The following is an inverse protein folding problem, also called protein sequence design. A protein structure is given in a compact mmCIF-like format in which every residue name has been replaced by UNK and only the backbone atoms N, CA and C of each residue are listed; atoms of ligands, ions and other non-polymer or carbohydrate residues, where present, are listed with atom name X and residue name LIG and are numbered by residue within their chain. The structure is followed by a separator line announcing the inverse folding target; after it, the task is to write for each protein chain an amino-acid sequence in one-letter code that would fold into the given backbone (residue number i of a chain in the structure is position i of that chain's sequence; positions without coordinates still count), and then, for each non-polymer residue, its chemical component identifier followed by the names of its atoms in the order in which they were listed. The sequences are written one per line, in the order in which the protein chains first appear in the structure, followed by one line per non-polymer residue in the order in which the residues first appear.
data_IF_128062264633
#
_entry.id   IF_128062264633
#
_cell.length_a   1.000
_cell.length_b   1.000
_cell.length_c   1.000
_cell.angle_alpha   90.00
_cell.angle_beta   90.00
_cell.angle_gamma   90.00
#
_symmetry.space_group_name_H-M   'P 1'
#
loop_
_entity.id
_entity.type
_entity.pdbx_description
1 polymer ?
#
# COMPACT_ATOMS: atom_id res chain seq x y z
N UNK A 1 27.58 45.13 -35.23
CA UNK A 1 28.36 43.75 -35.35
C UNK A 1 27.79 42.97 -33.85
N UNK A 2 26.72 41.75 -34.37
CA UNK A 2 26.19 41.46 -33.13
C UNK A 2 27.29 40.59 -32.25
N UNK A 3 27.10 39.61 -30.96
CA UNK A 3 27.06 38.61 -30.57
C UNK A 3 27.57 38.67 -29.22
N UNK A 4 27.33 37.84 -28.46
CA UNK A 4 25.95 37.80 -28.06
C UNK A 4 25.89 37.27 -25.90
N UNK A 5 25.02 37.89 -25.75
CA UNK A 5 24.68 36.78 -24.21
C UNK A 5 24.30 35.88 -24.30
N UNK A 6 25.15 34.64 -23.36
CA UNK A 6 25.21 33.84 -23.12
C UNK A 6 24.41 33.43 -21.93
N UNK A 7 23.13 33.60 -21.83
CA UNK A 7 22.52 33.30 -20.32
C UNK A 7 21.68 32.07 -20.73
N UNK A 8 22.41 30.95 -20.46
CA UNK A 8 21.90 29.56 -19.95
C UNK A 8 21.35 29.87 -18.92
N UNK A 9 20.65 30.12 -18.50
CA UNK A 9 19.96 29.99 -17.14
C UNK A 9 18.99 28.98 -17.11
N UNK A 10 19.69 27.64 -16.72
CA UNK A 10 18.96 26.85 -16.47
C UNK A 10 18.02 26.54 -15.07
N UNK A 11 16.28 27.37 -15.39
CA UNK A 11 15.26 27.07 -14.59
C UNK A 11 15.13 25.85 -14.23
N UNK A 12 15.29 25.49 -12.81
CA UNK A 12 15.60 24.50 -11.99
C UNK A 12 14.45 24.92 -11.20
N UNK A 13 12.92 25.26 -11.48
CA UNK A 13 11.87 25.42 -10.77
C UNK A 13 10.90 24.17 -11.07
N UNK A 14 11.07 23.05 -10.72
CA UNK A 14 9.70 22.23 -10.14
C UNK A 14 9.74 21.11 -11.25
N UNK A 15 8.83 20.55 -10.79
CA UNK A 15 8.12 19.83 -9.26
C UNK A 15 9.98 19.37 -8.89
N UNK A 16 10.02 19.75 -7.40
CA UNK A 16 10.31 18.81 -6.06
C UNK A 16 9.05 17.78 -6.23
N UNK A 17 9.37 16.51 -6.84
CA UNK A 17 8.68 15.02 -7.24
C UNK A 17 8.29 14.84 -5.50
N UNK A 18 7.43 15.46 -4.75
CA UNK A 18 7.20 15.42 -3.59
C UNK A 18 6.34 13.81 -4.34
N UNK A 19 7.59 12.88 -4.08
CA UNK A 19 7.07 11.15 -4.01
C UNK A 19 6.03 11.64 -2.89
N UNK A 20 4.56 11.66 -2.61
CA UNK A 20 3.78 11.56 -1.11
C UNK A 20 3.77 9.82 -1.25
N UNK A 21 4.64 9.55 -0.14
CA UNK A 21 5.11 8.50 0.51
C UNK A 21 3.66 8.33 1.64
N UNK A 22 3.16 6.73 1.62
CA UNK A 22 2.43 6.33 2.38
C UNK A 22 1.61 7.36 3.15
N UNK A 23 0.15 7.34 2.30
CA UNK A 23 -0.61 8.48 2.99
C UNK A 23 -2.12 7.66 3.67
N UNK A 24 -2.23 7.63 4.56
CA UNK A 24 -3.70 7.51 5.87
C UNK A 24 -4.71 8.51 5.62
N UNK A 25 -5.94 8.21 5.59
CA UNK A 25 -7.00 9.12 5.19
C UNK A 25 -7.81 8.23 6.25
N UNK A 26 -8.35 8.88 6.96
CA UNK A 26 -9.22 8.41 8.27
C UNK A 26 -8.58 7.91 9.54
N UNK A 27 -9.36 8.00 10.13
CA UNK A 27 -9.18 6.99 11.65
C UNK A 27 -9.36 5.52 11.39
N UNK A 28 -8.25 4.57 11.32
CA UNK A 28 -7.78 3.46 11.20
C UNK A 28 -8.27 2.87 12.53
N UNK A 29 -8.38 3.15 13.81
CA UNK A 29 -7.75 2.55 15.07
C UNK A 29 -9.39 1.33 15.20
N UNK A 30 -10.32 1.28 14.54
CA UNK A 30 -11.23 0.22 14.85
C UNK A 30 -10.94 -1.06 14.24
N UNK A 31 -9.69 -0.70 12.95
CA UNK A 31 -8.80 -2.38 12.26
C UNK A 31 -7.34 -2.56 12.66
N UNK A 32 -6.73 -1.46 14.34
CA UNK A 32 -5.59 -1.76 14.61
C UNK A 32 -5.77 -3.18 15.31
N UNK A 33 -4.65 -4.08 15.13
CA UNK A 33 -4.52 -5.57 15.67
C UNK A 33 -5.94 -6.68 15.12
N UNK A 34 -6.85 -6.24 14.61
CA UNK A 34 -7.76 -6.92 14.22
C UNK A 34 -7.40 -8.12 12.83
N UNK A 35 -7.75 -8.80 12.80
CA UNK A 35 -7.59 -10.34 12.30
C UNK A 35 -8.24 -10.29 11.24
N UNK A 36 -7.68 -10.22 9.76
CA UNK A 36 -8.47 -10.20 8.52
C UNK A 36 -7.70 -11.51 7.71
N UNK A 37 -9.25 -12.07 7.55
CA UNK A 37 -8.75 -13.50 6.75
C UNK A 37 -8.78 -13.45 5.19
N UNK A 38 -8.11 -13.51 4.09
CA UNK A 38 -8.41 -13.94 2.94
C UNK A 38 -9.87 -14.48 2.37
N UNK A 39 -10.08 -13.95 1.35
CA UNK A 39 -11.66 -13.92 1.05
C UNK A 39 -11.23 -14.37 -0.49
N UNK A 40 -11.03 -13.95 -1.39
CA UNK A 40 -10.96 -13.60 -2.73
C UNK A 40 -9.93 -12.38 -3.36
N UNK A 41 -9.60 -12.98 -4.59
CA UNK A 41 -8.88 -12.15 -5.71
C UNK A 41 -9.39 -12.31 -7.01
N UNK A 42 -9.63 -11.09 -7.41
CA UNK A 42 -10.07 -10.35 -8.96
C UNK A 42 -9.15 -9.25 -9.47
N UNK A 43 -9.89 -9.00 -10.32
CA UNK A 43 -9.49 -7.40 -10.86
C UNK A 43 -10.53 -6.71 -11.59
N UNK A 44 -10.15 -5.46 -11.25
CA UNK A 44 -11.61 -4.70 -11.41
C UNK A 44 -11.81 -4.92 -12.79
N UNK A 45 -12.98 -4.51 -12.74
CA UNK A 45 -13.81 -4.72 -14.65
C UNK A 45 -13.92 -3.03 -14.87
N UNK A 46 -14.20 -3.22 -16.31
CA UNK A 46 -15.04 -1.89 -16.91
C UNK A 46 -16.05 -1.38 -16.15
N UNK A 47 -16.94 -2.22 -16.14
CA UNK A 47 -18.02 -2.08 -15.46
C UNK A 47 -18.31 -1.19 -13.85
N UNK A 48 -17.48 -2.34 -13.19
CA UNK A 48 -17.19 -1.75 -11.43
C UNK A 48 -16.64 0.00 -11.60
N UNK A 49 -15.58 -0.54 -12.74
CA UNK A 49 -14.98 1.27 -12.93
C UNK A 49 -15.67 2.52 -13.38
N UNK A 50 -16.79 2.27 -14.58
CA UNK A 50 -17.95 3.17 -14.70
C UNK A 50 -18.67 3.40 -13.99
N UNK A 51 -19.01 2.30 -12.88
CA UNK A 51 -20.14 2.83 -11.51
C UNK A 51 -19.29 3.46 -10.76
N UNK A 52 -18.52 2.78 -10.34
CA UNK A 52 -17.71 3.59 -8.94
C UNK A 52 -16.64 5.33 -8.98
N UNK A 53 -16.10 4.82 -10.30
CA UNK A 53 -15.22 6.15 -10.45
C UNK A 53 -13.79 6.30 -9.90
N UNK A 54 -13.56 5.31 -9.61
CA UNK A 54 -12.26 5.34 -8.65
C UNK A 54 -10.84 5.23 -9.94
N UNK A 55 -10.84 6.45 -10.06
CA UNK A 55 -9.19 6.46 -11.06
C UNK A 55 -8.17 6.10 -10.54
N UNK A 56 -8.05 5.62 -8.95
CA UNK A 56 -7.16 5.21 -8.44
C UNK A 56 -6.99 3.25 -8.40
N UNK A 57 -7.94 3.18 -9.16
CA UNK A 57 -7.66 1.28 -8.79
C UNK A 57 -8.80 1.03 -11.19
N UNK A 58 -8.33 1.87 -11.94
CA UNK A 58 -8.94 1.66 -13.29
C UNK A 58 -8.92 0.24 -13.63
N UNK A 59 -9.50 -0.23 -14.67
CA UNK A 59 -9.67 -1.60 -15.28
C UNK A 59 -8.15 -2.72 -15.13
N UNK A 60 -8.93 -3.59 -15.36
CA UNK A 60 -7.70 -4.82 -15.02
C UNK A 60 -6.64 -4.40 -13.66
N UNK A 61 -7.18 -3.58 -12.57
CA UNK A 61 -6.55 -3.95 -11.46
C UNK A 61 -6.48 -4.72 -10.56
N UNK A 62 -5.70 -5.57 -10.42
CA UNK A 62 -5.55 -6.37 -9.37
C UNK A 62 -6.21 -6.12 -8.06
N UNK A 63 -6.81 -6.69 -7.08
CA UNK A 63 -7.83 -6.53 -5.85
C UNK A 63 -7.74 -7.92 -5.20
N UNK A 64 -7.60 -7.52 -3.94
CA UNK A 64 -8.09 -8.47 -3.37
C UNK A 64 -8.65 -7.83 -2.10
N UNK A 65 -9.57 -9.52 -1.22
CA UNK A 65 -10.73 -9.27 -0.13
C UNK A 65 -10.40 -9.82 0.95
N UNK A 66 -10.28 -9.03 2.04
CA UNK A 66 -10.24 -9.38 3.48
C UNK A 66 -11.54 -9.26 3.93
N UNK A 67 -11.46 -10.09 4.92
CA UNK A 67 -12.56 -9.59 5.57
C UNK A 67 -12.40 -10.33 7.55
N UNK A 68 -12.49 -9.16 8.73
CA UNK A 68 -12.96 -9.56 9.81
C UNK A 68 -13.64 -10.33 10.42
N UNK A 69 -13.39 -11.19 11.43
CA UNK A 69 -14.96 -11.61 12.32
C UNK A 69 -15.65 -10.64 12.76
N UNK A 70 -16.87 -11.17 12.26
CA UNK A 70 -17.84 -9.83 12.90
C UNK A 70 -17.80 -10.38 14.59
N UNK A 71 -18.51 -9.41 14.77
CA UNK A 71 -18.21 -8.97 16.37
C UNK A 71 -19.80 -8.35 16.90
N UNK A 72 -20.53 -9.31 17.76
CA UNK A 72 -21.48 -9.11 18.56
C UNK A 72 -22.58 -7.66 18.78
N UNK A 73 -21.25 -6.37 18.17
CA UNK A 73 -21.89 -5.01 18.24
C UNK A 73 -21.69 -4.53 17.16
N UNK A 74 -20.98 -5.14 15.78
CA UNK A 74 -21.74 -4.98 14.67
C UNK A 74 -20.77 -5.38 13.49
N UNK A 75 -21.05 -4.95 12.48
CA UNK A 75 -20.64 -5.74 11.03
C UNK A 75 -18.48 -5.91 11.12
N UNK A 76 -18.21 -6.87 10.38
CA UNK A 76 -16.92 -7.60 9.78
C UNK A 76 -16.15 -6.27 9.05
N UNK A 77 -15.12 -6.46 9.75
CA UNK A 77 -14.09 -5.13 8.83
C UNK A 77 -13.77 -5.80 7.45
N UNK A 78 -14.54 -4.85 6.27
CA UNK A 78 -14.07 -5.43 5.04
C UNK A 78 -12.95 -4.56 4.41
N UNK A 79 -11.80 -4.85 3.62
CA UNK A 79 -10.49 -4.34 3.28
C UNK A 79 -10.43 -5.10 2.07
N UNK A 80 -10.92 -3.96 1.07
CA UNK A 80 -9.85 -4.01 -0.17
C UNK A 80 -8.52 -3.68 -0.23
N UNK A 81 -7.17 -4.27 -1.28
CA UNK A 81 -6.48 -4.39 -1.15
C UNK A 81 -5.99 -4.39 -2.75
N UNK A 82 -5.83 -3.08 -3.33
CA UNK A 82 -5.20 -3.26 -4.85
C UNK A 82 -3.60 -2.67 -4.92
N UNK A 83 -3.52 -3.42 -6.20
CA UNK A 83 -2.03 -3.92 -6.24
C UNK A 83 -0.82 -4.53 -5.42
N UNK A 84 -1.68 -5.45 -4.93
CA UNK A 84 -1.12 -6.01 -3.67
C UNK A 84 -0.82 -7.85 -3.73
N UNK A 85 -0.94 -8.28 -4.90
CA UNK A 85 -1.41 -9.78 -5.41
C UNK A 85 -0.30 -10.76 -4.46
N UNK A 86 1.04 -9.94 -3.72
CA UNK A 86 1.58 -10.91 -2.58
C UNK A 86 1.23 -11.30 -1.60
N UNK A 87 -0.27 -10.21 -0.93
CA UNK A 87 -0.91 -10.69 0.44
C UNK A 87 -1.65 -11.38 0.17
N UNK A 88 -2.08 -12.14 -1.34
CA UNK A 88 -3.01 -13.16 -1.14
C UNK A 88 -2.10 -14.39 -0.78
N UNK A 89 -0.75 -14.44 -0.60
CA UNK A 89 -0.16 -15.45 -0.27
C UNK A 89 -0.01 -15.89 0.93
N UNK A 90 -0.80 -15.19 1.97
CA UNK A 90 -1.11 -15.51 3.28
C UNK A 90 -2.64 -15.65 4.04
N UNK A 91 -2.42 -16.55 5.08
CA UNK A 91 -3.70 -16.34 5.62
C UNK A 91 -4.52 -15.75 6.08
N UNK A 92 -3.78 -14.72 6.70
CA UNK A 92 -4.42 -13.88 7.45
C UNK A 92 -3.65 -12.54 7.75
N UNK A 93 -4.61 -11.49 7.75
CA UNK A 93 -3.55 -10.05 7.77
C UNK A 93 -3.89 -9.04 8.93
N UNK A 94 -3.37 -8.50 9.67
CA UNK A 94 -3.70 -7.53 10.78
C UNK A 94 -3.20 -6.36 10.21
N UNK A 95 -3.63 -4.99 9.65
CA UNK A 95 -3.51 -4.09 10.20
C UNK A 95 -2.86 -3.37 11.60
N UNK A 96 -1.36 -2.92 11.28
CA UNK A 96 -1.19 -2.07 12.34
C UNK A 96 -0.80 -0.82 12.62
N UNK A 97 -0.95 0.23 13.47
CA UNK A 97 -1.12 1.70 13.63
C UNK A 97 0.19 1.88 13.35
N UNK A 98 0.48 3.14 13.51
CA UNK A 98 1.53 3.85 13.90
C UNK A 98 2.45 3.48 14.91
N UNK A 99 4.08 3.07 14.93
CA UNK A 99 5.12 2.85 15.77
C UNK A 99 6.06 3.53 15.53
N UNK A 100 6.41 4.43 16.84
CA UNK A 100 7.77 4.84 17.04
C UNK A 100 8.09 6.15 16.43
N UNK A 101 6.40 7.17 16.11
CA UNK A 101 7.08 8.22 15.54
C UNK A 101 6.81 8.24 14.00
N UNK A 102 6.46 6.65 13.35
CA UNK A 102 6.18 6.55 11.97
C UNK A 102 4.90 6.68 11.80
N UNK A 103 4.09 7.99 11.25
CA UNK A 103 2.56 8.08 10.75
C UNK A 103 2.04 7.27 9.63
N UNK A 104 2.37 5.78 9.66
CA UNK A 104 2.15 4.62 8.92
C UNK A 104 2.12 3.39 9.46
N UNK A 105 1.04 2.66 8.12
CA UNK A 105 0.60 1.48 8.74
C UNK A 105 1.50 0.59 7.99
N UNK A 106 1.48 -0.41 8.87
CA UNK A 106 1.96 -2.01 8.19
C UNK A 106 1.64 -2.96 8.34
N UNK A 107 1.24 -3.71 7.88
CA UNK A 107 0.84 -5.61 7.99
C UNK A 107 1.57 -6.52 9.15
N UNK A 108 0.70 -6.96 9.69
CA UNK A 108 1.30 -8.10 10.27
C UNK A 108 0.60 -9.44 9.38
N UNK A 109 1.85 -10.17 8.75
CA UNK A 109 0.67 -11.21 7.70
C UNK A 109 1.48 -12.79 8.36
N UNK A 110 0.50 -13.93 8.28
CA UNK A 110 0.69 -15.32 8.78
C UNK A 110 0.37 -16.07 7.56
N UNK A 111 1.64 -17.15 8.15
CA UNK A 111 0.95 -18.13 6.97
C UNK A 111 1.16 -19.43 8.04
N UNK A 112 0.38 -20.32 7.81
CA UNK A 112 -0.05 -21.58 8.51
C UNK A 112 0.40 -21.19 9.62
N UNK A 113 1.30 -21.97 10.64
CA UNK A 113 1.19 -22.16 12.05
C UNK A 113 2.86 -20.72 12.23
N UNK A 114 3.50 -20.26 11.36
CA UNK A 114 4.16 -19.66 11.91
C UNK A 114 3.93 -17.90 12.46
N UNK A 115 5.10 -17.43 13.03
CA UNK A 115 4.93 -16.40 13.85
C UNK A 115 4.34 -14.98 13.00
N UNK A 116 3.83 -14.04 13.25
CA UNK A 116 3.32 -12.75 12.90
C UNK A 116 4.79 -12.31 12.47
N UNK A 117 4.71 -11.75 10.68
CA UNK A 117 5.88 -11.09 10.07
C UNK A 117 5.54 -10.37 9.88
N UNK A 118 6.19 -9.06 10.40
CA UNK A 118 5.55 -7.46 9.70
C UNK A 118 6.12 -7.28 8.02
N UNK A 119 4.75 -6.80 7.47
CA UNK A 119 5.37 -6.25 5.89
C UNK A 119 4.44 -5.11 5.95
N UNK A 120 5.92 -4.51 5.11
CA UNK A 120 5.83 -3.12 4.58
C UNK A 120 5.67 -3.03 2.98
N UNK A 121 4.41 -2.40 2.77
CA UNK A 121 3.85 -2.00 1.25
C UNK A 121 4.20 -0.58 1.21
N UNK A 122 5.54 -0.15 0.18
CA UNK A 122 5.69 1.25 0.18
C UNK A 122 6.08 1.44 -1.49
N UNK A 123 5.13 2.54 -2.04
CA UNK A 123 4.04 3.17 -1.51
C UNK A 123 2.62 2.11 -1.21
N UNK A 124 2.54 2.42 -0.06
CA UNK A 124 0.86 2.08 0.32
C UNK A 124 -0.04 3.47 1.05
N UNK A 125 -1.11 3.15 0.29
CA UNK A 125 -1.90 4.22 0.60
C UNK A 125 -3.14 3.42 1.48
N UNK A 126 -3.71 4.23 2.63
CA UNK A 126 -4.94 3.33 2.98
C UNK A 126 -6.13 4.41 3.58
N UNK A 127 -7.43 4.07 3.48
CA UNK A 127 -8.23 4.56 3.13
C UNK A 127 -9.39 3.99 4.43
N UNK A 128 -9.19 4.66 5.83
CA UNK A 128 -10.64 3.68 6.79
C UNK A 128 -11.61 4.87 7.04
N UNK A 129 -12.41 4.71 6.41
CA UNK A 129 -14.10 5.59 5.95
C UNK A 129 -15.02 5.28 7.39
N UNK A 130 -15.00 6.09 8.01
CA UNK A 130 -16.16 6.39 9.67
C UNK A 130 -17.79 6.19 9.12
N UNK A 131 -18.06 5.77 7.08
CA UNK A 131 -19.32 5.99 6.89
C UNK A 131 -19.39 4.61 6.25
N UNK A 132 -20.56 4.14 5.91
CA UNK A 132 -20.81 2.93 5.17
C UNK A 132 -20.17 2.95 3.26
N UNK A 133 -19.75 1.89 2.83
CA UNK A 133 -19.81 2.06 1.78
C UNK A 133 -19.97 1.02 1.10
N UNK A 134 -20.94 0.93 -0.58
CA UNK A 134 -21.20 0.38 -1.37
C UNK A 134 -20.13 -0.27 -2.21
N UNK A 135 -19.46 0.42 -2.46
CA UNK A 135 -18.04 -0.05 -3.59
C UNK A 135 -17.67 -1.19 -2.51
N UNK A 136 -16.81 -0.90 -1.49
CA UNK A 136 -16.13 -2.67 -1.46
C UNK A 136 -17.04 -3.76 -1.79
N UNK A 137 -18.43 -3.83 -0.75
CA UNK A 137 -18.99 -4.83 -1.07
C UNK A 137 -19.29 -5.29 -2.21
N UNK A 138 -19.77 -4.44 -3.06
CA UNK A 138 -19.92 -4.79 -4.77
C UNK A 138 -18.34 -5.42 -5.26
N UNK A 139 -17.04 -4.79 -5.28
CA UNK A 139 -15.67 -5.70 -5.03
C UNK A 139 -16.05 -6.85 -4.51
N UNK A 140 -16.38 -7.44 -3.83
CA UNK A 140 -16.52 -8.81 -2.69
C UNK A 140 -17.28 -9.35 -3.73
N UNK A 141 -18.62 -8.84 -3.95
CA UNK A 141 -19.81 -9.70 -4.62
C UNK A 141 -19.17 -10.24 -6.12
N UNK A 142 -18.75 -9.09 -6.92
CA UNK A 142 -17.67 -9.30 -8.10
C UNK A 142 -17.09 -10.49 -7.58
N UNK A 143 -16.13 -10.35 -6.69
CA UNK A 143 -14.72 -11.47 -6.82
C UNK A 143 -15.44 -13.00 -6.44
N UNK A 144 -16.43 -13.03 -5.90
CA UNK A 144 -16.82 -14.39 -5.39
C UNK A 144 -17.94 -15.03 -6.43
N UNK A 145 -17.95 -14.03 -8.08
CA UNK A 145 -19.11 -14.42 -9.01
C UNK A 145 -20.23 -14.31 -9.00
N UNK A 146 -20.85 -13.38 -7.96
CA UNK A 146 -22.54 -12.50 -8.06
C UNK A 146 -22.55 -11.47 -8.67
N UNK A 147 -23.62 -11.31 -8.96
CA UNK A 147 -23.76 -10.05 -9.97
C UNK A 147 -23.77 -8.77 -9.42
N UNK A 148 -23.98 -7.51 -9.64
CA UNK A 148 -24.51 -6.69 -8.59
C UNK A 148 -25.63 -6.75 -7.74
N UNK A 149 -25.40 -5.92 -7.03
CA UNK A 149 -26.53 -5.64 -6.22
C UNK A 149 -27.63 -4.87 -6.50
N UNK A 150 -29.13 -5.47 -6.75
CA UNK A 150 -30.19 -4.38 -6.97
C UNK A 150 -30.76 -3.80 -5.82
N UNK A 151 -30.66 -4.01 -5.06
CA UNK A 151 -30.93 -3.09 -3.91
C UNK A 151 -29.92 -2.40 -2.87
N UNK A 152 -30.37 -1.14 -2.20
CA UNK A 152 -28.99 -0.26 -2.03
C UNK A 152 -28.53 -0.85 0.00
N UNK A 153 -29.05 -2.06 0.00
CA UNK A 153 -28.97 -2.61 1.16
C UNK A 153 -27.61 -3.08 1.76
N UNK A 154 -26.62 -3.51 0.16
CA UNK A 154 -25.67 -4.22 0.29
C UNK A 154 -24.46 -3.13 0.38
N UNK A 155 -24.29 -2.50 1.97
CA UNK A 155 -23.17 -2.08 2.11
C UNK A 155 -22.07 -2.30 2.84
N UNK A 156 -21.07 -2.28 2.95
CA UNK A 156 -19.72 -2.55 4.08
C UNK A 156 -19.57 -1.41 5.37
N UNK A 157 -20.08 -2.07 6.81
CA UNK A 157 -20.09 -0.53 7.78
C UNK A 157 -18.63 -0.09 8.18
N UNK A 158 -17.42 -1.32 7.91
CA UNK A 158 -16.37 -0.44 8.35
C UNK A 158 -15.31 -0.75 7.21
N UNK A 159 -15.42 0.08 6.02
CA UNK A 159 -14.97 -0.24 5.43
C UNK A 159 -13.54 0.33 5.13
N UNK A 160 -12.39 -0.56 4.12
CA UNK A 160 -11.17 0.06 3.97
C UNK A 160 -10.75 -0.51 2.79
N UNK A 161 -9.98 0.65 1.85
CA UNK A 161 -9.68 0.45 0.61
C UNK A 161 -8.41 0.76 0.59
N UNK A 162 -7.35 0.01 0.56
CA UNK A 162 -5.77 -0.17 0.31
C UNK A 162 -5.36 0.03 -0.77
N UNK A 163 -4.20 1.03 -1.46
CA UNK A 163 -3.67 1.20 -3.13
C UNK A 163 -2.28 0.94 -2.77
N UNK A 164 -1.53 -0.24 -2.43
CA UNK A 164 -0.41 -0.37 -2.66
C UNK A 164 0.43 0.08 -4.13
N UNK A 165 1.83 0.32 -4.31
CA UNK A 165 2.59 0.65 -5.28
C UNK A 165 3.82 -0.55 -5.52
N UNK A 166 4.18 -0.62 -6.51
CA UNK A 166 4.92 -1.91 -7.02
C UNK A 166 6.91 -0.98 -6.11
N UNK A 167 7.23 -1.84 -5.14
CA UNK A 167 8.93 -1.90 -4.76
C UNK A 167 8.38 -2.76 -3.87
N UNK A 168 8.27 -3.62 -3.24
CA UNK A 168 8.63 -4.77 -2.44
C UNK A 168 9.81 -4.60 -1.62
N UNK A 169 10.32 -4.32 -0.46
CA UNK A 169 11.45 -4.93 0.37
C UNK A 169 11.22 -6.31 1.01
N UNK A 170 11.09 -7.64 1.16
CA UNK A 170 11.60 -8.62 2.32
C UNK A 170 12.10 -7.94 3.14
N UNK A 171 12.01 -7.77 4.44
CA UNK A 171 13.03 -7.65 5.18
C UNK A 171 14.17 -8.99 5.25
N UNK A 172 15.44 -8.41 5.20
CA UNK A 172 16.21 -9.42 5.12
C UNK A 172 16.18 -9.99 6.60
N UNK A 173 15.53 -10.95 6.68
CA UNK A 173 15.58 -11.84 8.28
C UNK A 173 17.40 -12.07 8.37
N UNK A 174 17.95 -11.36 9.17
CA UNK A 174 19.49 -11.54 8.82
C UNK A 174 19.36 -12.76 10.04
N UNK A 175 19.36 -14.41 9.32
CA UNK A 175 20.05 -15.60 10.00
C UNK A 175 21.36 -14.89 10.57
N UNK A 176 21.61 -14.29 11.65
CA UNK A 176 23.13 -14.45 12.58
C UNK A 176 24.11 -15.41 11.75
N UNK A 177 24.96 -15.72 10.77
CA UNK A 177 25.87 -16.10 10.29
C UNK A 177 26.90 -15.28 10.17
N UNK A 178 28.21 -15.32 10.70
CA UNK A 178 28.95 -14.68 10.75
C UNK A 178 29.58 -14.66 9.35
N UNK A 179 30.13 -13.68 9.05
CA UNK A 179 30.62 -13.22 7.77
C UNK A 179 32.10 -12.84 8.52
N UNK A 180 32.90 -13.10 8.17
CA UNK A 180 34.51 -12.72 8.42
C UNK A 180 34.59 -11.29 7.49
N UNK A 181 35.01 -10.18 8.01
CA UNK A 181 36.00 -8.88 7.32
C UNK A 181 37.30 -9.70 6.86
N UNK A 182 36.99 -9.28 5.40
CA UNK A 182 38.21 -8.71 4.54
C UNK A 182 38.35 -7.71 3.82
N UNK A 183 39.77 -7.28 4.17
CA UNK A 183 39.86 -6.20 3.46
C UNK A 183 39.85 -6.35 2.04
N UNK A 184 40.23 -4.87 1.53
CA UNK A 184 40.95 -4.02 0.03
C UNK A 184 40.36 -3.71 -1.20
N UNK A 185 39.98 -2.83 -1.76
CA UNK A 185 38.77 -2.60 -2.71
C UNK A 185 38.88 -0.45 -2.81
N UNK A 186 39.94 0.20 -2.34
CA UNK A 186 40.12 1.21 -2.30
C UNK A 186 40.33 1.71 -3.97
N UNK A 187 39.38 2.49 -4.22
CA UNK A 187 39.44 3.47 -5.53
C UNK A 187 38.80 4.77 -5.22
N UNK A 188 39.38 6.03 -4.57
CA UNK A 188 39.17 7.27 -4.21
C UNK A 188 39.82 8.14 -5.67
N UNK A 189 39.10 8.42 -6.21
CA UNK A 189 39.15 9.92 -7.10
C UNK A 189 39.43 11.25 -6.40
N UNK A 190 40.64 11.65 -6.03
CA UNK A 190 41.02 12.99 -5.04
C UNK A 190 40.83 13.60 -6.55
N UNK A 191 40.20 14.81 -7.13
CA UNK A 191 40.40 15.86 -8.06
C UNK A 191 40.70 17.30 -6.79
N UNK A 192 42.07 17.55 -6.66
CA UNK A 192 42.61 18.70 -6.05
C UNK A 192 42.29 20.21 -7.03
N UNK A 193 41.32 21.32 -6.38
CA UNK A 193 41.50 22.40 -7.18
C UNK A 193 42.25 23.29 -6.33
N UNK A 194 43.29 23.58 -6.68
CA UNK A 194 44.32 24.87 -5.78
C UNK A 194 43.90 26.11 -6.07
N UNK A 195 43.19 27.12 -5.33
CA UNK A 195 43.07 27.91 -4.76
C UNK A 195 44.05 28.87 -4.92
N UNK A 196 44.71 29.89 -5.56
CA UNK A 196 45.95 30.77 -5.73
C UNK A 196 45.42 32.19 -5.22
N UNK A 197 45.67 32.20 -4.29
CA UNK A 197 45.11 34.07 -3.44
C UNK A 197 46.90 34.96 -4.09
#
# INVERSE_FOLDING_TARGET
MHQHLTFVGIILLGPLVRTRALHSSGNCTFANNELLKFVCKSTVTTDMYSLFHDNRAPPDTTFSVWEGEEKEDGDAILLISFYTTQLTNYDSISLQGSVGGWDKHFFLVNYGNLSNVPLFIIPSTIHCFSFSLRYPKELKRHCLGYGIATDGGDVAKKPILHYGSLSFKKPVVTAGGASASGPVGALLFVVFAVIIH
#
